data_IF_321039634729
#
_entry.id   IF_321039634729
#
_cell.length_a   1.000
_cell.length_b   1.000
_cell.length_c   1.000
_cell.angle_alpha   90.00
_cell.angle_beta   90.00
_cell.angle_gamma   90.00
#
_symmetry.space_group_name_H-M   'P 1'
#
loop_
_entity.id
_entity.type
_entity.pdbx_description
1 polymer ?
#
# COMPACT_ATOMS: atom_id res chain seq x y z
N UNK A 1 13.50 48.19 -2.58
CA UNK A 1 12.91 47.11 -1.62
C UNK A 1 14.32 45.93 -0.81
N UNK A 2 13.63 46.69 0.46
CA UNK A 2 15.10 46.07 1.41
C UNK A 2 15.37 44.50 1.44
N UNK A 3 17.05 44.37 0.99
CA UNK A 3 17.34 42.72 0.71
C UNK A 3 17.22 41.83 1.73
N UNK A 4 17.06 42.22 3.17
CA UNK A 4 16.20 41.33 4.22
C UNK A 4 14.80 40.91 3.63
N UNK A 5 13.85 41.99 3.36
CA UNK A 5 12.79 41.08 3.14
C UNK A 5 12.29 39.76 2.27
N UNK A 6 13.26 40.22 0.81
CA UNK A 6 13.36 39.46 -0.04
C UNK A 6 14.17 38.31 0.68
N UNK A 7 14.87 38.41 0.93
CA UNK A 7 15.37 36.96 1.74
C UNK A 7 14.57 36.26 2.54
N UNK A 8 14.17 37.39 3.47
CA UNK A 8 13.04 36.63 4.36
C UNK A 8 11.82 35.88 3.94
N UNK A 9 11.29 36.91 2.32
CA UNK A 9 10.09 35.84 1.74
C UNK A 9 10.32 34.48 0.85
N UNK A 10 11.86 34.40 0.63
CA UNK A 10 12.36 33.22 -0.11
C UNK A 10 12.76 32.41 0.99
N UNK A 11 12.82 32.61 2.18
CA UNK A 11 12.93 31.37 3.06
C UNK A 11 11.42 31.01 3.79
N UNK A 12 10.34 31.92 4.01
CA UNK A 12 9.06 31.60 4.27
C UNK A 12 8.61 30.88 2.62
N UNK A 13 8.97 31.12 1.52
CA UNK A 13 8.48 30.29 0.54
C UNK A 13 9.03 28.64 0.50
N UNK A 14 10.36 28.15 0.64
CA UNK A 14 11.17 27.52 0.78
C UNK A 14 10.27 26.52 1.46
N UNK A 15 10.07 26.97 2.86
CA UNK A 15 9.43 26.62 4.01
C UNK A 15 8.27 26.02 3.48
N UNK A 16 7.28 26.32 2.87
CA UNK A 16 5.96 26.17 2.54
C UNK A 16 6.11 25.05 1.40
N UNK A 17 6.97 24.87 0.78
CA UNK A 17 7.79 23.94 -0.12
C UNK A 17 8.18 22.71 0.52
N UNK A 18 8.77 22.54 2.01
CA UNK A 18 9.19 21.38 2.42
C UNK A 18 8.35 20.46 2.94
N UNK A 19 8.15 19.13 2.20
CA UNK A 19 7.00 17.87 2.98
C UNK A 19 7.02 17.53 4.27
N UNK A 20 5.75 17.88 4.84
CA UNK A 20 6.32 17.50 6.03
C UNK A 20 5.89 15.82 5.76
N UNK A 21 6.97 15.63 6.38
CA UNK A 21 6.59 13.52 6.34
C UNK A 21 6.53 13.30 7.95
N UNK A 22 4.80 12.61 7.87
CA UNK A 22 4.82 12.02 9.24
C UNK A 22 5.33 11.21 9.72
N UNK A 23 5.66 10.48 10.87
CA UNK A 23 6.64 9.35 11.33
C UNK A 23 5.64 8.00 10.84
N UNK A 24 6.41 6.91 10.91
CA UNK A 24 5.44 5.87 10.67
C UNK A 24 5.05 5.04 11.52
N UNK A 25 3.59 4.65 12.06
CA UNK A 25 3.00 4.05 13.24
C UNK A 25 2.84 3.17 12.42
N UNK A 26 2.42 2.31 13.73
CA UNK A 26 1.75 0.98 13.59
C UNK A 26 0.16 0.73 14.12
N UNK A 27 -0.47 0.52 13.47
CA UNK A 27 -2.29 0.74 13.93
C UNK A 27 -2.51 -0.66 14.41
N UNK A 28 -2.57 -1.08 15.72
CA UNK A 28 -2.77 -2.47 16.03
C UNK A 28 -4.59 -3.12 15.99
N UNK A 29 -4.47 -4.39 15.57
CA UNK A 29 -6.25 -4.97 15.81
C UNK A 29 -7.05 -4.20 14.41
N UNK A 30 -6.33 -3.88 13.26
CA UNK A 30 -7.02 -3.03 12.26
C UNK A 30 -7.81 -4.12 11.30
N UNK A 31 -7.91 -5.41 12.02
CA UNK A 31 -8.83 -6.61 11.22
C UNK A 31 -8.90 -7.16 12.83
N UNK A 32 -10.34 -7.69 12.50
CA UNK A 32 -10.73 -9.09 13.66
C UNK A 32 -10.07 -10.16 12.73
N UNK A 33 -10.15 -11.29 13.55
CA UNK A 33 -9.53 -12.73 13.29
C UNK A 33 -10.22 -13.39 12.18
N UNK A 34 -11.79 -13.20 12.34
CA UNK A 34 -12.61 -13.68 11.66
C UNK A 34 -12.33 -13.00 10.04
N UNK A 35 -12.14 -11.34 10.88
CA UNK A 35 -12.10 -10.34 8.69
C UNK A 35 -10.72 -11.43 8.35
N UNK A 36 -9.57 -11.26 9.03
CA UNK A 36 -8.30 -11.93 8.54
C UNK A 36 -8.55 -13.30 8.05
N UNK A 37 -9.09 -14.73 8.61
CA UNK A 37 -9.07 -15.40 8.39
C UNK A 37 -10.25 -15.82 7.05
N UNK A 38 -11.24 -14.82 6.92
CA UNK A 38 -12.21 -14.89 5.81
C UNK A 38 -11.34 -14.53 4.60
N UNK A 39 -10.25 -13.35 4.79
CA UNK A 39 -9.28 -12.70 3.73
C UNK A 39 -8.37 -13.34 3.01
N UNK A 40 -7.98 -14.00 4.10
CA UNK A 40 -6.96 -15.36 3.54
C UNK A 40 -7.37 -16.81 2.89
N UNK A 41 -9.01 -16.67 3.61
CA UNK A 41 -9.87 -18.43 2.41
C UNK A 41 -9.98 -17.62 1.04
N UNK A 42 -10.26 -15.98 0.95
CA UNK A 42 -10.83 -15.78 -0.34
C UNK A 42 -9.38 -15.69 -1.25
N UNK A 43 -8.16 -15.49 -0.45
CA UNK A 43 -6.73 -14.82 -1.05
C UNK A 43 -6.28 -16.64 -1.52
N UNK A 44 -6.58 -17.64 -1.04
CA UNK A 44 -6.08 -18.87 -1.16
C UNK A 44 -6.25 -19.56 -2.29
N UNK A 45 -7.79 -18.94 -2.64
CA UNK A 45 -8.47 -19.79 -4.00
C UNK A 45 -7.71 -18.41 -5.23
N UNK A 46 -6.87 -17.82 -5.42
CA UNK A 46 -7.08 -16.60 -6.43
C UNK A 46 -5.36 -16.72 -6.43
N UNK A 47 -4.70 -17.84 -5.49
CA UNK A 47 -3.09 -17.55 -5.28
C UNK A 47 -2.91 -17.78 -7.08
N UNK A 48 -2.04 -17.11 -7.62
CA UNK A 48 -0.93 -17.28 -8.52
C UNK A 48 0.55 -16.97 -8.44
N UNK A 49 1.41 -17.66 -9.49
CA UNK A 49 2.87 -16.94 -9.26
C UNK A 49 3.05 -15.39 -9.36
N UNK A 50 3.82 -14.62 -8.56
CA UNK A 50 3.74 -13.30 -8.56
C UNK A 50 4.85 -12.83 -9.90
N UNK A 51 4.50 -11.83 -10.11
CA UNK A 51 4.98 -11.17 -11.42
C UNK A 51 5.91 -10.16 -11.16
N UNK A 52 6.56 -9.73 -11.92
CA UNK A 52 8.00 -8.53 -11.24
C UNK A 52 8.17 -7.56 -12.34
N UNK A 53 6.92 -7.28 -13.32
CA UNK A 53 7.27 -5.99 -14.31
C UNK A 53 5.54 -5.53 -14.37
N UNK A 54 5.66 -4.32 -14.93
CA UNK A 54 4.66 -3.90 -15.64
C UNK A 54 3.37 -4.86 -16.78
N UNK A 55 4.60 -5.52 -17.41
CA UNK A 55 4.19 -6.82 -18.34
C UNK A 55 4.08 -7.94 -17.79
N UNK A 56 3.96 -8.12 -16.76
CA UNK A 56 3.65 -9.54 -15.68
C UNK A 56 4.45 -10.12 -16.29
N UNK A 57 5.63 -10.43 -16.32
CA UNK A 57 6.71 -11.33 -16.92
C UNK A 57 6.99 -11.96 -15.15
N UNK A 58 7.23 -13.27 -15.39
CA UNK A 58 7.71 -13.87 -14.49
C UNK A 58 8.82 -14.25 -14.12
N UNK A 59 9.91 -14.16 -12.58
CA UNK A 59 11.04 -14.10 -13.09
C UNK A 59 11.73 -14.67 -11.37
N UNK A 60 11.21 -16.12 -11.31
CA UNK A 60 11.82 -16.96 -9.75
C UNK A 60 13.21 -16.59 -9.21
N UNK A 61 14.15 -15.89 -10.24
CA UNK A 61 14.99 -15.09 -9.63
C UNK A 61 15.40 -13.96 -8.83
N UNK A 62 14.07 -13.37 -9.49
CA UNK A 62 14.26 -12.16 -8.85
C UNK A 62 13.03 -11.80 -7.78
N UNK A 63 11.78 -13.02 -8.09
CA UNK A 63 10.75 -13.35 -7.18
C UNK A 63 10.24 -13.76 -6.74
N UNK A 64 10.03 -14.75 -5.78
CA UNK A 64 9.48 -16.17 -5.43
C UNK A 64 8.68 -16.05 -4.21
N UNK A 65 6.90 -15.64 -4.91
CA UNK A 65 5.78 -15.65 -4.34
C UNK A 65 4.74 -15.66 -5.24
N UNK A 66 4.00 -15.89 -4.00
CA UNK A 66 2.19 -16.05 -4.68
C UNK A 66 2.01 -14.53 -4.47
N UNK A 67 0.69 -14.57 -5.54
CA UNK A 67 0.08 -13.08 -5.37
C UNK A 67 -1.55 -13.35 -5.61
N UNK A 68 -2.32 -12.89 -4.60
CA UNK A 68 -4.16 -13.06 -4.79
C UNK A 68 -4.35 -11.34 -4.65
N UNK A 69 -4.91 -10.89 -6.10
CA UNK A 69 -5.69 -10.01 -6.30
C UNK A 69 -7.36 -9.62 -5.74
N UNK A 70 -7.53 -8.95 -4.79
CA UNK A 70 -9.07 -8.82 -4.29
C UNK A 70 -9.46 -7.61 -4.19
N UNK A 71 -11.03 -7.27 -4.96
CA UNK A 71 -11.47 -6.43 -5.44
C UNK A 71 -12.33 -6.03 -4.22
N UNK A 72 -12.34 -4.87 -3.83
CA UNK A 72 -13.36 -4.58 -2.83
C UNK A 72 -15.24 -4.42 -3.06
N UNK A 73 -15.33 -4.55 -4.87
CA UNK A 73 -16.29 -4.39 -5.38
C UNK A 73 -16.78 -6.30 -5.23
N UNK A 74 -15.82 -6.88 -5.18
CA UNK A 74 -16.36 -8.48 -5.05
C UNK A 74 -16.43 -8.91 -3.37
N UNK A 75 -16.14 -8.32 -2.44
CA UNK A 75 -16.44 -9.05 -1.04
C UNK A 75 -16.26 -7.67 0.28
N UNK A 76 -17.01 -7.50 0.96
CA UNK A 76 -17.69 -6.48 1.78
C UNK A 76 -16.26 -6.30 3.21
N UNK A 77 -16.20 -7.58 3.28
CA UNK A 77 -14.64 -7.72 4.51
C UNK A 77 -13.60 -6.86 3.68
N UNK A 78 -13.23 -6.97 2.69
CA UNK A 78 -12.02 -6.70 1.96
C UNK A 78 -12.44 -4.88 1.08
N UNK A 79 -13.59 -4.83 0.88
CA UNK A 79 -14.18 -3.30 1.01
C UNK A 79 -14.15 -2.43 2.41
N UNK A 80 -14.57 -3.05 3.09
CA UNK A 80 -14.41 -2.37 4.43
C UNK A 80 -13.12 -2.15 5.06
N UNK A 81 -11.90 -3.10 4.70
CA UNK A 81 -10.70 -3.10 5.33
C UNK A 81 -10.01 -1.61 4.37
N UNK A 82 -9.52 -2.04 3.23
CA UNK A 82 -9.54 -0.45 1.58
C UNK A 82 -10.33 0.61 2.04
N UNK A 83 -11.64 0.39 2.68
CA UNK A 83 -11.91 2.28 2.79
C UNK A 83 -11.39 2.81 4.50
N UNK A 84 -11.54 1.48 5.93
CA UNK A 84 -10.43 2.02 6.67
C UNK A 84 -8.91 2.02 6.14
N UNK A 85 -7.99 1.42 5.89
CA UNK A 85 -6.68 2.01 5.11
C UNK A 85 -7.27 3.53 4.76
N UNK A 86 -7.79 3.58 3.84
CA UNK A 86 -7.90 4.79 2.96
C UNK A 86 -8.18 6.00 3.61
N UNK A 87 -9.29 6.05 4.99
CA UNK A 87 -9.59 7.01 5.75
C UNK A 87 -8.82 7.55 6.90
N UNK A 88 -7.63 6.68 6.40
CA UNK A 88 -6.04 7.36 7.87
C UNK A 88 -5.08 7.37 6.66
N UNK A 89 -5.71 8.15 5.45
CA UNK A 89 -4.51 8.75 4.16
C UNK A 89 -5.45 10.17 4.25
N UNK A 90 -4.62 10.63 3.40
CA UNK A 90 -5.26 12.31 2.41
C UNK A 90 -5.79 12.14 1.21
N UNK A 91 -5.85 10.58 0.79
CA UNK A 91 -5.59 10.10 -0.97
C UNK A 91 -7.30 9.61 -0.94
N UNK A 92 -7.99 9.83 -1.78
CA UNK A 92 -9.29 9.57 -2.11
C UNK A 92 -9.37 8.02 -2.44
N UNK A 93 -10.74 7.49 -2.48
CA UNK A 93 -10.81 6.06 -2.50
C UNK A 93 -10.41 5.15 -3.69
N UNK A 94 -10.58 6.60 -5.07
CA UNK A 94 -10.17 5.35 -6.70
C UNK A 94 -8.59 5.98 -6.73
N UNK A 95 -8.19 6.45 -5.60
CA UNK A 95 -6.65 6.19 -5.98
C UNK A 95 -5.80 4.99 -5.20
N UNK A 96 -6.70 4.28 -4.61
CA UNK A 96 -6.38 3.09 -4.47
C UNK A 96 -6.13 1.70 -5.09
N UNK A 97 -5.35 1.20 -5.33
CA UNK A 97 -5.26 -0.45 -6.11
C UNK A 97 -5.90 -1.44 -5.16
N UNK A 98 -6.66 -2.60 -5.85
CA UNK A 98 -7.32 -3.82 -5.41
C UNK A 98 -6.38 -4.47 -3.91
N UNK A 99 -7.09 -4.90 -3.58
CA UNK A 99 -5.79 -5.34 -2.03
C UNK A 99 -5.33 -6.56 -3.13
N UNK A 100 -3.95 -6.55 -2.86
CA UNK A 100 -2.57 -7.13 -2.84
C UNK A 100 -2.46 -8.52 -1.43
N UNK A 101 -2.53 -9.67 -1.73
CA UNK A 101 -2.25 -10.54 -0.38
C UNK A 101 -1.11 -11.21 -1.40
N UNK A 102 -0.12 -11.21 -0.43
CA UNK A 102 1.24 -11.94 -1.08
C UNK A 102 1.40 -13.39 -0.08
N UNK A 103 1.86 -14.51 -0.79
CA UNK A 103 2.47 -15.92 0.38
C UNK A 103 3.83 -16.36 -0.08
N UNK A 104 4.73 -16.16 0.48
CA UNK A 104 6.04 -16.23 0.78
C UNK A 104 6.03 -17.89 1.10
N UNK A 105 6.26 -18.75 0.89
CA UNK A 105 7.24 -20.49 1.27
C UNK A 105 8.39 -19.82 1.97
N UNK A 106 8.73 -20.86 2.77
CA UNK A 106 9.72 -21.30 3.45
C UNK A 106 11.10 -21.23 2.13
N UNK A 107 11.99 -19.90 2.04
CA UNK A 107 12.64 -19.64 0.76
C UNK A 107 12.14 -18.65 -0.33
N UNK A 108 11.15 -18.37 0.11
CA UNK A 108 10.61 -17.53 -1.01
C UNK A 108 11.04 -16.02 -0.45
N UNK A 109 11.23 -14.65 -1.54
CA UNK A 109 11.75 -13.64 -1.56
C UNK A 109 11.26 -12.77 -2.53
N UNK A 110 11.90 -11.28 -2.79
CA UNK A 110 11.76 -10.49 -3.47
C UNK A 110 12.73 -9.90 -3.27
N UNK A 111 13.76 -9.55 -4.34
CA UNK A 111 15.50 -8.70 -4.34
C UNK A 111 14.76 -7.81 -4.84
N UNK A 112 15.70 -6.36 -4.53
CA UNK A 112 15.58 -4.73 -4.51
C UNK A 112 15.78 -4.82 -6.13
#
# INVERSE_FOLDING_TARGET
MNRIILFVSFLLIIWFFIPIYEKPRVIKNILSVDEYEHIKQLASKKLETSTVSKNRDIDENIRKSQTAWLKASEDPVVDKLIRKCVSMTDRPLHNCEDLQVLKYKPGGFYKP
#
